data_IF_500806559722
#
_entry.id   IF_500806559722
#
_cell.length_a   1.000
_cell.length_b   1.000
_cell.length_c   1.000
_cell.angle_alpha   90.00
_cell.angle_beta   90.00
_cell.angle_gamma   90.00
#
_symmetry.space_group_name_H-M   'P 1'
#
loop_
_entity.id
_entity.type
_entity.pdbx_description
1 polymer ?
#
# COMPACT_ATOMS: atom_id res chain seq x y z
N UNK A 1 -14.12 40.04 20.80
CA UNK A 1 -14.65 38.51 21.57
C UNK A 1 -15.63 38.36 20.19
N UNK A 2 -15.69 37.95 19.14
CA UNK A 2 -16.49 37.38 18.18
C UNK A 2 -16.85 36.02 18.37
N UNK A 3 -18.29 36.40 18.53
CA UNK A 3 -19.31 35.02 18.89
C UNK A 3 -19.18 34.20 17.42
N UNK A 4 -18.98 33.39 17.51
CA UNK A 4 -19.54 32.31 16.24
C UNK A 4 -20.59 32.14 16.60
N UNK A 5 -20.93 32.20 15.11
CA UNK A 5 -22.66 31.96 15.02
C UNK A 5 -23.37 30.86 14.70
N UNK A 6 -24.32 30.13 15.55
CA UNK A 6 -24.27 28.93 14.79
C UNK A 6 -25.10 28.46 13.62
N UNK A 7 -24.93 29.53 13.16
CA UNK A 7 -25.32 29.41 11.70
C UNK A 7 -23.95 28.28 10.84
N UNK A 8 -22.80 28.66 11.10
CA UNK A 8 -21.36 28.32 10.53
C UNK A 8 -20.77 26.62 10.55
N UNK A 9 -21.70 25.76 11.91
CA UNK A 9 -21.26 24.76 12.20
C UNK A 9 -22.17 23.69 10.79
N UNK A 10 -21.55 23.19 10.17
CA UNK A 10 -21.86 22.36 8.88
C UNK A 10 -21.73 21.17 9.63
N UNK A 11 -22.98 20.24 10.58
CA UNK A 11 -22.61 18.87 10.68
C UNK A 11 -22.90 18.36 9.38
N UNK A 12 -22.07 17.08 9.64
CA UNK A 12 -21.90 15.82 8.48
C UNK A 12 -22.48 14.37 9.01
N UNK A 13 -23.29 14.06 8.83
CA UNK A 13 -23.79 12.52 9.24
C UNK A 13 -22.91 11.54 8.50
N UNK A 14 -21.86 10.71 8.63
CA UNK A 14 -21.44 9.57 7.80
C UNK A 14 -22.36 8.71 8.18
N UNK A 15 -22.91 8.06 7.50
CA UNK A 15 -23.40 6.48 7.41
C UNK A 15 -22.50 5.28 7.11
N UNK A 16 -21.99 5.28 7.31
CA UNK A 16 -20.82 3.91 6.97
C UNK A 16 -20.99 2.56 7.24
N UNK A 17 -21.18 1.86 6.44
CA UNK A 17 -21.34 0.25 6.24
C UNK A 17 -19.81 -0.18 5.50
N UNK A 18 -19.30 -0.84 6.99
CA UNK A 18 -18.37 -1.90 6.62
C UNK A 18 -18.34 -3.16 6.82
N UNK A 19 -18.08 -4.25 6.12
CA UNK A 19 -17.55 -5.82 6.94
C UNK A 19 -16.15 -6.01 7.40
N UNK A 20 -15.49 -5.00 7.06
CA UNK A 20 -13.80 -4.65 7.67
C UNK A 20 -13.20 -3.65 7.99
N UNK A 21 -12.65 -3.27 9.30
CA UNK A 21 -12.14 -2.26 9.10
C UNK A 21 -11.30 -1.29 8.52
N UNK A 22 -11.46 -0.50 8.09
CA UNK A 22 -11.24 0.42 7.03
C UNK A 22 -10.31 1.92 7.24
N UNK A 23 -8.90 2.57 6.79
CA UNK A 23 -8.72 3.72 7.43
C UNK A 23 -9.59 4.69 5.84
N UNK A 24 -10.08 5.55 5.84
CA UNK A 24 -10.23 6.03 4.16
C UNK A 24 -10.20 7.73 4.35
N UNK A 25 -10.42 8.60 3.62
CA UNK A 25 -10.41 9.79 3.74
C UNK A 25 -11.88 10.26 3.31
N UNK A 26 -12.33 11.28 3.93
CA UNK A 26 -13.70 12.09 3.37
C UNK A 26 -13.24 13.67 3.07
N UNK A 27 -13.95 13.65 1.85
CA UNK A 27 -13.51 15.24 1.82
C UNK A 27 -14.41 15.75 1.10
N UNK A 28 -14.94 17.24 2.01
CA UNK A 28 -16.19 18.08 2.04
C UNK A 28 -15.64 19.15 1.12
N UNK A 29 -16.38 19.60 0.18
CA UNK A 29 -16.66 20.73 -0.65
C UNK A 29 -16.78 20.79 -1.79
N UNK A 30 -17.32 21.77 -2.75
CA UNK A 30 -17.97 21.85 -4.29
C UNK A 30 -17.20 21.39 -5.34
N UNK A 31 -15.87 21.26 -5.34
CA UNK A 31 -14.91 20.70 -6.21
C UNK A 31 -14.05 19.15 -6.23
N UNK A 32 -14.79 18.73 -5.22
CA UNK A 32 -14.21 17.34 -4.38
C UNK A 32 -14.79 16.21 -5.80
N UNK A 33 -14.02 15.59 -6.27
CA UNK A 33 -14.47 14.56 -6.98
C UNK A 33 -13.71 13.17 -6.80
N UNK A 34 -14.11 12.21 -6.42
CA UNK A 34 -13.04 10.52 -6.39
C UNK A 34 -12.81 10.00 -7.58
N UNK A 35 -11.88 9.74 -7.75
CA UNK A 35 -11.09 9.17 -8.47
C UNK A 35 -10.19 7.84 -8.72
N UNK A 36 -11.04 6.64 -7.88
CA UNK A 36 -10.85 5.64 -7.69
C UNK A 36 -10.22 4.93 -6.12
N UNK A 37 -9.48 3.73 -5.95
CA UNK A 37 -9.01 3.48 -4.42
C UNK A 37 -8.11 3.89 -3.69
N UNK A 38 -8.25 5.37 -2.92
CA UNK A 38 -7.88 6.00 -1.83
C UNK A 38 -7.15 7.52 -2.53
N UNK A 39 -7.68 7.42 -4.31
CA UNK A 39 -7.16 9.26 -3.76
C UNK A 39 -8.41 10.25 -3.96
N UNK A 40 -8.34 11.06 -3.94
CA UNK A 40 -9.10 11.97 -4.19
C UNK A 40 -8.16 13.41 -4.78
N UNK A 41 -9.33 13.94 -5.79
CA UNK A 41 -8.89 15.05 -6.65
C UNK A 41 -10.07 16.47 -6.48
N UNK A 42 -8.96 17.42 -6.42
CA UNK A 42 -9.79 18.09 -6.04
C UNK A 42 -9.73 19.17 -7.71
N UNK A 43 -10.69 19.29 -8.32
CA UNK A 43 -10.68 19.63 -9.54
C UNK A 43 -10.90 21.08 -9.40
N UNK A 44 -10.28 22.11 -10.20
CA UNK A 44 -9.52 23.36 -10.62
C UNK A 44 -8.24 23.67 -9.95
N UNK A 45 -7.90 22.66 -9.09
CA UNK A 45 -6.31 23.08 -8.82
C UNK A 45 -4.91 22.21 -9.35
N UNK A 46 -5.76 21.21 -9.93
CA UNK A 46 -4.47 20.11 -10.19
C UNK A 46 -3.94 19.36 -9.14
N UNK A 47 -4.53 19.81 -8.27
CA UNK A 47 -4.39 18.80 -6.39
C UNK A 47 -4.98 17.68 -6.51
N UNK A 48 -4.17 16.51 -6.24
CA UNK A 48 -5.11 14.94 -6.12
C UNK A 48 -3.92 14.98 -4.31
N UNK A 49 -5.04 14.56 -3.38
CA UNK A 49 -4.86 14.05 -2.32
C UNK A 49 -5.08 12.70 -2.35
N UNK A 50 -3.62 11.82 -1.47
CA UNK A 50 -4.13 10.78 -1.53
C UNK A 50 -3.89 10.00 -0.03
N UNK A 51 -3.78 9.13 0.38
CA UNK A 51 -3.58 8.32 1.97
C UNK A 51 -2.96 7.28 1.75
N UNK A 52 -1.73 7.17 2.92
CA UNK A 52 -1.39 5.94 2.91
C UNK A 52 -1.07 5.30 3.68
N UNK A 53 -1.20 3.83 4.25
CA UNK A 53 -0.75 3.58 5.45
C UNK A 53 0.68 2.67 5.28
N UNK A 54 1.25 3.00 6.17
CA UNK A 54 2.48 2.54 6.53
C UNK A 54 2.98 1.66 7.83
N UNK A 55 4.00 1.23 7.79
CA UNK A 55 4.51 0.13 9.46
C UNK A 55 4.74 1.79 10.56
N UNK A 56 4.95 2.91 9.80
CA UNK A 56 5.23 3.78 10.50
C UNK A 56 3.77 4.79 10.71
N UNK A 57 3.29 4.85 10.23
CA UNK A 57 1.23 5.51 10.42
C UNK A 57 0.51 5.83 9.09
N UNK A 58 0.08 6.85 9.35
CA UNK A 58 -0.99 7.31 8.57
C UNK A 58 -0.08 8.47 7.73
N UNK A 59 -0.09 8.40 6.56
CA UNK A 59 0.67 9.91 5.66
C UNK A 59 -0.87 10.46 4.47
N UNK A 60 -0.80 11.68 4.67
CA UNK A 60 -1.97 12.35 3.06
C UNK A 60 -0.79 13.17 2.79
N UNK A 61 -0.96 12.48 1.21
CA UNK A 61 0.01 13.60 0.14
C UNK A 61 -0.95 14.26 -0.08
N UNK A 62 -0.13 15.75 -0.40
CA UNK A 62 -0.66 16.63 -1.47
C UNK A 62 0.18 16.29 -3.04
N UNK A 63 -0.23 16.63 -3.85
CA UNK A 63 0.66 16.63 -5.60
C UNK A 63 -0.33 17.64 -5.74
N UNK A 64 0.74 18.46 -6.72
CA UNK A 64 -0.11 19.21 -7.74
C UNK A 64 1.09 19.43 -9.16
N UNK A 65 0.23 19.21 -9.89
CA UNK A 65 0.93 18.43 -11.25
C UNK A 65 1.51 17.38 -11.37
N UNK A 66 1.06 16.27 -10.16
CA UNK A 66 2.19 15.13 -10.03
C UNK A 66 3.19 15.84 -9.06
N UNK A 67 3.69 16.92 -9.05
CA UNK A 67 4.85 17.41 -7.97
C UNK A 67 4.39 17.06 -6.78
N UNK A 68 5.06 16.55 -5.84
CA UNK A 68 4.64 16.34 -3.96
C UNK A 68 4.65 17.78 -3.42
N UNK A 69 3.32 18.49 -2.84
CA UNK A 69 3.49 19.68 -2.29
C UNK A 69 3.49 19.68 -1.20
N UNK A 70 2.53 18.98 -0.57
CA UNK A 70 2.72 18.52 1.22
C UNK A 70 2.71 17.40 1.11
N UNK A 71 3.03 16.88 2.93
CA UNK A 71 2.83 15.64 3.30
C UNK A 71 2.56 15.89 4.95
N UNK A 72 1.29 15.34 5.31
CA UNK A 72 0.90 15.27 6.58
C UNK A 72 1.47 14.08 7.33
N UNK A 73 1.75 13.69 8.24
CA UNK A 73 1.87 12.20 8.96
C UNK A 73 1.61 12.25 10.42
N UNK A 74 1.12 11.26 10.45
CA UNK A 74 0.26 10.72 11.49
C UNK A 74 0.51 9.62 12.49
N UNK A 75 1.67 9.05 13.01
CA UNK A 75 1.53 8.81 14.02
C UNK A 75 0.81 7.84 14.86
N UNK A 76 1.31 6.21 14.36
CA UNK A 76 0.55 4.94 15.30
C UNK A 76 0.78 4.62 16.79
N UNK A 77 1.80 5.66 17.29
CA UNK A 77 2.12 5.18 18.26
C UNK A 77 2.91 4.38 18.81
N UNK A 78 3.69 3.02 17.72
CA UNK A 78 4.68 2.44 17.72
C UNK A 78 5.91 2.96 16.75
N UNK A 79 7.15 2.37 17.97
CA UNK A 79 8.85 2.73 17.52
C UNK A 79 8.67 1.79 16.08
N UNK A 80 8.41 2.52 15.05
CA UNK A 80 9.39 1.68 14.27
C UNK A 80 10.35 2.18 13.26
N UNK A 81 11.23 1.44 13.15
CA UNK A 81 12.60 2.03 12.62
C UNK A 81 11.55 2.77 10.55
N UNK A 82 12.29 4.10 10.65
CA UNK A 82 11.50 4.56 9.29
C UNK A 82 12.40 3.75 8.19
N UNK A 83 11.37 2.64 7.32
CA UNK A 83 11.62 2.07 6.28
C UNK A 83 11.19 2.88 4.99
N UNK A 84 12.76 3.29 3.84
CA UNK A 84 12.96 3.71 2.82
C UNK A 84 11.77 3.61 2.17
N UNK A 85 10.79 2.28 1.79
CA UNK A 85 9.77 2.11 1.50
C UNK A 85 8.45 2.45 1.98
N UNK A 86 8.98 3.26 2.52
CA UNK A 86 7.68 4.34 3.32
C UNK A 86 7.00 4.90 1.78
N UNK A 87 5.49 5.07 1.76
CA UNK A 87 4.03 5.54 0.75
C UNK A 87 4.80 6.92 -0.35
N UNK A 88 5.80 7.17 -0.01
CA UNK A 88 6.92 8.50 -1.40
C UNK A 88 6.79 8.22 -2.65
N UNK A 89 6.58 6.64 -2.53
CA UNK A 89 6.90 6.26 -4.24
C UNK A 89 5.83 6.44 -5.11
N UNK A 90 4.68 6.97 -5.02
CA UNK A 90 3.42 7.12 -5.42
C UNK A 90 4.25 8.04 -6.88
N UNK A 91 5.24 8.56 -7.29
CA UNK A 91 5.36 8.73 -9.05
C UNK A 91 5.84 7.85 -9.51
N UNK A 92 5.08 6.54 -9.81
CA UNK A 92 5.40 5.56 -11.36
C UNK A 92 4.07 5.92 -12.08
N UNK A 93 4.73 6.22 -13.53
CA UNK A 93 4.11 6.23 -14.31
C UNK A 93 3.33 4.81 -14.57
N UNK A 94 1.92 5.04 -13.96
CA UNK A 94 0.64 3.81 -13.54
C UNK A 94 2.00 2.21 -14.22
N UNK A 95 2.19 1.65 -13.05
CA UNK A 95 3.25 0.31 -13.24
C UNK A 95 2.04 -0.35 -13.65
N UNK A 96 2.77 -1.28 -15.09
CA UNK A 96 1.58 -2.28 -16.10
C UNK A 96 1.11 -3.35 -14.82
N UNK A 97 0.17 -3.26 -15.06
CA UNK A 97 -1.21 -4.33 -14.20
C UNK A 97 -0.58 -5.45 -14.22
N UNK A 98 0.45 -6.20 -15.05
CA UNK A 98 1.19 -7.49 -14.54
C UNK A 98 2.29 -7.33 -13.75
N UNK A 99 3.00 -6.57 -13.71
CA UNK A 99 3.99 -5.32 -12.60
C UNK A 99 3.45 -5.37 -11.04
N UNK A 100 2.25 -4.62 -11.18
CA UNK A 100 1.67 -4.51 -10.00
C UNK A 100 1.16 -5.85 -9.61
N UNK A 101 0.37 -6.31 -10.02
CA UNK A 101 -0.31 -7.72 -9.99
C UNK A 101 0.87 -8.43 -9.40
N UNK A 102 1.98 -9.01 -10.07
CA UNK A 102 2.84 -9.54 -9.26
C UNK A 102 4.08 -9.45 -7.63
N UNK A 103 4.15 -7.78 -7.98
CA UNK A 103 4.51 -6.93 -6.51
C UNK A 103 3.20 -7.46 -5.51
N UNK A 104 2.05 -7.31 -5.80
CA UNK A 104 1.19 -7.58 -4.68
C UNK A 104 0.88 -8.80 -4.20
N UNK A 105 1.24 -9.90 -4.88
CA UNK A 105 1.74 -11.30 -4.50
C UNK A 105 2.85 -12.07 -4.05
N UNK A 106 3.98 -11.14 -4.38
CA UNK A 106 5.76 -10.86 -3.91
C UNK A 106 5.17 -10.35 -2.72
N UNK A 107 4.78 -9.12 -2.37
CA UNK A 107 4.31 -8.76 -1.24
C UNK A 107 4.09 -9.60 0.18
N UNK A 108 2.71 -10.33 -0.65
CA UNK A 108 2.28 -10.97 0.79
C UNK A 108 3.17 -12.28 0.84
N UNK A 109 4.02 -12.83 -0.08
CA UNK A 109 5.26 -14.10 0.20
C UNK A 109 5.60 -13.77 1.43
N UNK A 110 6.54 -13.00 0.53
CA UNK A 110 7.37 -12.01 1.63
C UNK A 110 7.48 -11.91 3.36
N UNK A 111 5.98 -10.89 3.09
CA UNK A 111 5.21 -11.22 5.11
C UNK A 111 5.21 -12.30 4.82
N UNK A 112 4.31 -13.63 5.02
CA UNK A 112 3.96 -14.69 5.43
C UNK A 112 4.99 -15.68 5.79
N UNK A 113 6.53 -15.36 4.96
CA UNK A 113 7.74 -16.50 5.13
C UNK A 113 8.84 -15.46 6.10
N UNK A 114 8.49 -14.17 6.59
CA UNK A 114 8.97 -13.45 7.83
C UNK A 114 8.65 -13.52 8.96
N UNK A 115 7.34 -13.71 8.95
CA UNK A 115 6.09 -14.24 9.98
C UNK A 115 5.84 -15.63 10.15
N UNK A 116 6.79 -16.77 9.62
CA UNK A 116 6.57 -17.92 10.20
C UNK A 116 6.77 -18.13 11.74
N UNK A 117 5.53 -18.54 12.25
CA UNK A 117 4.79 -19.26 13.82
C UNK A 117 5.96 -20.26 14.03
N UNK A 118 6.43 -20.43 15.62
CA UNK A 118 6.99 -21.44 16.19
C UNK A 118 5.78 -22.53 15.83
N UNK A 119 6.50 -23.57 15.96
CA UNK A 119 5.58 -24.73 16.25
C UNK A 119 5.02 -24.89 17.52
N UNK A 120 3.48 -24.59 17.11
CA UNK A 120 2.65 -24.79 18.78
C UNK A 120 2.36 -26.51 19.46
N UNK A 121 2.63 -26.67 20.06
CA UNK A 121 1.85 -28.35 20.58
C UNK A 121 0.49 -28.23 21.17
N UNK A 122 -0.29 -27.06 21.42
CA UNK A 122 -1.74 -27.13 21.19
C UNK A 122 -2.43 -27.08 20.15
N UNK A 123 -2.05 -26.24 18.87
CA UNK A 123 -1.95 -26.68 17.44
C UNK A 123 -1.05 -27.15 16.86
N UNK A 124 -1.09 -28.41 16.13
CA UNK A 124 -0.17 -29.17 15.84
C UNK A 124 0.07 -28.57 14.31
N UNK A 125 -1.33 -28.19 13.90
CA UNK A 125 -1.70 -28.59 12.06
C UNK A 125 -1.59 -26.94 11.76
N UNK A 126 -1.12 -25.80 12.72
CA UNK A 126 -0.99 -24.20 12.56
C UNK A 126 0.04 -24.38 11.66
N UNK A 127 1.38 -24.71 12.12
CA UNK A 127 2.57 -24.58 10.69
C UNK A 127 2.12 -24.93 9.49
N UNK A 128 1.57 -26.41 8.97
CA UNK A 128 1.43 -26.37 7.77
C UNK A 128 -0.33 -26.08 7.32
N UNK A 129 -0.91 -25.79 7.60
CA UNK A 129 -1.62 -24.19 7.32
C UNK A 129 -0.81 -23.19 6.70
N UNK A 130 -0.24 -22.20 7.69
CA UNK A 130 0.75 -21.55 7.15
C UNK A 130 1.87 -21.63 5.93
N UNK A 131 2.91 -22.57 5.72
CA UNK A 131 3.38 -22.91 4.95
C UNK A 131 2.59 -23.57 3.55
N UNK A 132 1.05 -24.16 3.92
CA UNK A 132 0.05 -24.16 2.24
C UNK A 132 0.24 -22.39 2.15
N UNK A 133 -0.31 -21.34 3.19
CA UNK A 133 -0.58 -20.23 2.29
C UNK A 133 0.70 -19.31 2.06
N UNK A 134 1.57 -19.61 2.57
CA UNK A 134 3.01 -19.23 1.78
C UNK A 134 3.10 -19.90 0.33
N UNK A 135 3.11 -20.99 0.47
CA UNK A 135 2.91 -21.29 -1.24
C UNK A 135 2.27 -21.12 -2.13
N UNK A 136 1.02 -20.67 -1.88
CA UNK A 136 -0.13 -20.21 -2.63
C UNK A 136 0.31 -19.30 -3.42
N UNK A 137 1.24 -18.08 -2.27
CA UNK A 137 2.05 -16.62 -3.02
C UNK A 137 2.81 -16.33 -3.40
N UNK A 138 4.12 -17.38 -3.01
CA UNK A 138 5.31 -17.56 -3.13
C UNK A 138 5.72 -18.71 -4.61
N UNK A 139 4.72 -19.58 -5.17
CA UNK A 139 5.21 -20.61 -5.96
C UNK A 139 4.83 -19.84 -7.23
N UNK A 140 6.44 -20.03 -8.01
CA UNK A 140 6.06 -19.25 -9.27
C UNK A 140 6.49 -17.91 -9.43
N UNK A 141 6.89 -17.13 -8.54
CA UNK A 141 7.60 -16.11 -8.26
C UNK A 141 8.18 -16.12 -8.59
N UNK A 142 9.81 -16.87 -8.46
CA UNK A 142 11.29 -16.37 -9.15
C UNK A 142 10.91 -16.47 -10.52
N UNK A 143 10.51 -17.46 -11.46
CA UNK A 143 10.02 -17.53 -13.17
C UNK A 143 9.32 -16.04 -13.23
N UNK A 144 8.54 -15.55 -12.37
CA UNK A 144 7.47 -14.54 -13.11
C UNK A 144 8.42 -12.84 -12.78
N UNK A 145 9.07 -13.57 -11.96
CA UNK A 145 10.28 -12.12 -11.72
C UNK A 145 11.11 -11.95 -12.64
N UNK A 146 11.97 -13.20 -13.14
CA UNK A 146 12.63 -13.32 -14.58
C UNK A 146 11.90 -12.85 -15.46
N UNK A 147 10.34 -12.97 -15.95
CA UNK A 147 10.35 -12.71 -17.10
C UNK A 147 9.56 -11.47 -17.15
N UNK A 148 9.04 -10.65 -15.75
CA UNK A 148 9.26 -9.37 -15.73
C UNK A 148 10.20 -8.39 -15.95
N UNK A 149 11.50 -8.57 -15.38
CA UNK A 149 12.64 -8.20 -15.73
C UNK A 149 12.78 -8.49 -17.25
N UNK A 150 12.83 -9.41 -17.72
CA UNK A 150 13.31 -9.76 -19.02
C UNK A 150 12.56 -8.85 -20.43
N UNK A 151 10.84 -8.56 -20.33
CA UNK A 151 9.80 -7.84 -20.40
C UNK A 151 9.99 -6.47 -20.66
N UNK A 152 10.72 -5.94 -19.33
CA UNK A 152 10.36 -4.63 -19.07
C UNK A 152 11.89 -4.47 -19.09
N UNK A 153 12.74 -4.95 -20.25
CA UNK A 153 14.56 -4.82 -19.36
C UNK A 153 14.63 -3.18 -20.42
N UNK A 154 13.59 -2.57 -21.06
CA UNK A 154 14.04 -1.13 -22.09
C UNK A 154 13.26 -0.78 -21.24
N UNK A 155 12.81 -0.51 -19.18
CA UNK A 155 12.27 0.60 -18.76
C UNK A 155 13.23 0.58 -17.43
N UNK A 156 13.85 1.18 -17.08
CA UNK A 156 14.81 1.15 -16.27
C UNK A 156 14.22 1.50 -14.61
N UNK A 157 13.16 2.27 -14.94
CA UNK A 157 12.30 2.31 -13.84
C UNK A 157 11.75 1.23 -12.92
N UNK A 158 11.34 0.09 -14.33
CA UNK A 158 10.31 -0.86 -13.82
C UNK A 158 11.33 -1.74 -13.43
N UNK A 159 12.64 -2.15 -14.25
CA UNK A 159 14.01 -2.77 -13.78
C UNK A 159 14.41 -2.21 -12.82
N UNK A 160 14.67 -1.31 -12.28
CA UNK A 160 15.13 -1.17 -10.63
C UNK A 160 13.79 -1.47 -9.78
N UNK A 161 12.99 -1.37 -10.20
CA UNK A 161 11.50 -1.55 -8.78
C UNK A 161 11.71 -3.17 -8.83
N UNK A 162 11.50 -3.87 -9.95
CA UNK A 162 11.87 -5.36 -9.84
C UNK A 162 13.15 -5.76 -9.57
N UNK A 163 14.19 -5.08 -8.70
CA UNK A 163 15.40 -5.35 -8.71
C UNK A 163 15.51 -5.50 -7.30
N UNK A 164 14.42 -4.80 -6.60
CA UNK A 164 14.61 -4.84 -5.10
C UNK A 164 14.00 -6.21 -4.65
N UNK A 165 13.36 -7.10 -5.43
CA UNK A 165 13.04 -8.60 -4.84
C UNK A 165 14.18 -9.51 -4.75
N UNK A 166 14.12 -9.91 -4.04
CA UNK A 166 15.05 -11.51 -4.16
C UNK A 166 14.84 -12.32 -5.01
N UNK A 167 16.12 -12.92 -6.03
CA UNK A 167 15.75 -13.75 -7.08
C UNK A 167 15.39 -15.12 -6.88
N UNK A 168 15.61 -15.88 -5.76
CA UNK A 168 15.57 -16.94 -5.59
C UNK A 168 15.01 -17.28 -4.71
N UNK A 169 13.55 -17.65 -3.75
CA UNK A 169 13.19 -17.49 -2.21
C UNK A 169 12.77 -19.15 -2.21
N UNK A 170 11.84 -19.32 -3.79
CA UNK A 170 11.44 -20.87 -4.01
C UNK A 170 12.19 -21.94 -3.65
N UNK A 171 14.20 -21.26 -4.07
CA UNK A 171 14.84 -22.09 -3.73
C UNK A 171 15.04 -22.63 -2.15
N UNK A 172 15.04 -21.31 -1.60
CA UNK A 172 14.84 -21.67 -0.20
C UNK A 172 14.14 -22.02 1.21
N UNK A 173 13.10 -21.90 0.06
CA UNK A 173 11.32 -22.50 0.74
C UNK A 173 11.56 -24.02 0.40
N UNK A 174 12.21 -24.80 0.15
CA UNK A 174 11.64 -26.58 -0.14
C UNK A 174 11.59 -26.44 1.20
N UNK A 175 10.03 -26.81 1.75
CA UNK A 175 9.26 -27.56 2.43
C UNK A 175 9.35 -29.24 1.92
#
# INVERSE_FOLDING_TARGET
MDLLNESDMHIYGLDIQYTAPFIGIAVVGKNATENGVSAVEIKDQATTISTCLSQEGVHLFSRKNGSLNGHLYLSLGYDAEPTSNSCETENAESVPTDVSGYIKNRDNCDSLRGDIPERDPADPDNLSRVISDINKYCKGTDQKLKQLKEKYSGNESIVKLLSTYEENIEADMSF
#
